data_IF_834077784319
#
_entry.id   IF_834077784319
#
_cell.length_a   1.000
_cell.length_b   1.000
_cell.length_c   1.000
_cell.angle_alpha   90.00
_cell.angle_beta   90.00
_cell.angle_gamma   90.00
#
_symmetry.space_group_name_H-M   'P 1'
#
loop_
_entity.id
_entity.type
_entity.pdbx_description
1 polymer ?
#
# COMPACT_ATOMS: atom_id res chain seq x y z
N UNK A 1 -0.60 -13.16 5.20
CA UNK A 1 -1.38 -12.03 5.22
C UNK A 1 -2.30 -11.95 4.90
N UNK A 2 -3.61 -11.46 4.48
CA UNK A 2 -4.60 -11.23 3.82
C UNK A 2 -4.26 -9.78 3.19
N UNK A 3 -4.62 -9.81 1.61
CA UNK A 3 -4.45 -8.72 0.87
C UNK A 3 -5.81 -8.65 0.43
N UNK A 4 -6.62 -9.18 0.47
CA UNK A 4 -8.06 -8.74 0.17
C UNK A 4 -8.85 -10.23 -0.07
N UNK A 5 -10.28 -9.55 -0.74
CA UNK A 5 -11.66 -10.76 -1.09
C UNK A 5 -11.64 -10.25 -2.15
N UNK A 6 -12.40 -11.34 -3.17
CA UNK A 6 -12.82 -11.36 -4.56
C UNK A 6 -14.30 -10.83 -3.88
N UNK A 7 -14.92 -11.07 -5.31
CA UNK A 7 -17.02 -11.01 -5.40
C UNK A 7 -17.46 -12.11 -4.55
N UNK A 8 -16.70 -13.39 -4.38
CA UNK A 8 -17.32 -14.43 -4.13
C UNK A 8 -16.81 -14.64 -2.46
N UNK A 9 -16.28 -13.70 -1.93
CA UNK A 9 -15.18 -13.73 -0.36
C UNK A 9 -14.40 -14.83 -0.43
N UNK A 10 -13.36 -15.69 -1.66
CA UNK A 10 -12.34 -15.59 -1.63
C UNK A 10 -10.83 -15.07 -1.18
N UNK A 11 -10.27 -15.47 -0.02
CA UNK A 11 -9.45 -14.49 0.08
C UNK A 11 -8.47 -14.84 -0.33
N UNK A 12 -7.42 -13.31 -0.91
CA UNK A 12 -6.15 -13.30 -1.43
C UNK A 12 -4.84 -13.27 -0.33
N UNK A 13 -4.42 -14.39 -0.03
CA UNK A 13 -3.15 -14.66 1.21
C UNK A 13 -1.89 -13.91 0.55
N UNK A 14 -0.81 -13.79 1.08
CA UNK A 14 0.37 -13.77 1.10
C UNK A 14 1.28 -14.45 2.06
N UNK A 15 1.76 -15.47 1.89
CA UNK A 15 2.56 -16.29 2.93
C UNK A 15 3.85 -15.25 3.44
N UNK A 16 3.73 -16.29 4.70
CA UNK A 16 4.99 -15.37 5.69
C UNK A 16 6.27 -16.20 5.18
N UNK A 17 7.20 -15.64 4.92
CA UNK A 17 8.78 -16.03 4.43
C UNK A 17 8.88 -16.87 5.88
N UNK A 18 8.08 -17.42 6.54
CA UNK A 18 8.78 -17.41 8.16
C UNK A 18 8.19 -18.73 7.86
N UNK A 19 8.80 -20.25 7.28
CA UNK A 19 8.24 -21.27 7.92
C UNK A 19 8.60 -22.17 6.21
N UNK A 20 8.42 -21.56 5.25
CA UNK A 20 8.11 -21.96 3.65
C UNK A 20 9.48 -22.46 3.40
N UNK A 21 9.86 -23.72 3.28
CA UNK A 21 11.68 -24.02 2.56
C UNK A 21 11.94 -23.29 1.18
N UNK A 22 11.28 -22.43 1.13
CA UNK A 22 10.98 -21.51 -0.77
C UNK A 22 12.21 -20.23 -0.09
N UNK A 23 13.01 -20.11 -1.18
CA UNK A 23 14.23 -18.90 -1.33
C UNK A 23 13.32 -17.49 -0.72
N UNK A 24 14.01 -16.49 0.24
CA UNK A 24 13.62 -16.07 0.92
C UNK A 24 13.38 -15.03 0.54
N UNK A 25 13.57 -14.29 -0.84
CA UNK A 25 13.27 -13.08 -1.83
C UNK A 25 12.09 -13.56 -2.34
N UNK A 26 11.33 -14.35 -2.22
CA UNK A 26 10.03 -14.65 -2.01
C UNK A 26 8.99 -14.91 -1.38
N UNK A 27 8.04 -14.69 -1.83
CA UNK A 27 6.60 -15.37 -1.05
C UNK A 27 5.40 -15.67 -1.97
N UNK A 28 5.21 -17.16 -1.63
CA UNK A 28 4.05 -17.34 -2.17
C UNK A 28 2.55 -16.81 -2.30
N UNK A 29 2.17 -16.15 -3.28
CA UNK A 29 0.62 -15.70 -3.03
C UNK A 29 -0.58 -17.10 -3.65
N UNK A 30 -1.23 -16.92 -2.44
CA UNK A 30 -2.39 -18.05 -2.68
C UNK A 30 -3.81 -17.09 -2.37
N UNK A 31 -4.85 -17.68 -3.12
CA UNK A 31 -6.08 -17.84 -3.47
C UNK A 31 -7.09 -19.03 -2.12
N UNK A 32 -7.47 -18.68 -0.85
CA UNK A 32 -8.30 -18.91 -0.30
C UNK A 32 -9.55 -19.46 -0.38
N UNK A 33 -10.07 -20.14 -0.67
CA UNK A 33 -11.59 -20.59 -0.69
C UNK A 33 -12.14 -20.96 -0.04
N UNK A 34 -13.34 -20.00 0.42
CA UNK A 34 -13.99 -20.39 1.41
C UNK A 34 -14.84 -21.78 1.52
N UNK A 35 -15.82 -21.66 0.90
CA UNK A 35 -16.06 -23.26 -0.26
C UNK A 35 -15.99 -24.58 -0.18
N UNK A 36 -14.69 -24.70 0.00
CA UNK A 36 -13.59 -26.03 -0.47
C UNK A 36 -12.60 -25.82 1.03
N UNK A 37 -12.26 -24.82 1.60
CA UNK A 37 -11.18 -24.98 2.74
C UNK A 37 -9.85 -24.72 1.68
N UNK A 38 -9.86 -24.91 0.55
CA UNK A 38 -8.61 -24.98 0.50
C UNK A 38 -7.82 -23.49 -0.73
N UNK A 39 -6.43 -24.13 -0.12
CA UNK A 39 -5.47 -23.13 -0.67
C UNK A 39 -4.93 -23.22 -1.84
N UNK A 40 -5.66 -22.08 -3.03
CA UNK A 40 -4.95 -22.73 -4.23
C UNK A 40 -3.69 -21.71 -4.58
N UNK A 41 -2.25 -21.82 -5.13
CA UNK A 41 -1.35 -20.87 -5.16
C UNK A 41 -1.70 -20.46 -6.82
N UNK A 42 -1.27 -18.89 -7.09
CA UNK A 42 -1.62 -18.04 -7.72
C UNK A 42 0.26 -18.24 -8.25
N UNK A 43 0.75 -17.36 -7.63
CA UNK A 43 2.05 -16.68 -8.02
C UNK A 43 3.17 -16.47 -7.06
N UNK A 44 4.05 -16.82 -7.12
CA UNK A 44 5.32 -15.82 -6.12
C UNK A 44 5.75 -14.75 -6.58
N UNK A 45 5.65 -13.78 -5.50
CA UNK A 45 6.10 -12.60 -5.77
C UNK A 45 7.13 -11.91 -4.95
N UNK A 46 8.14 -11.09 -5.12
CA UNK A 46 8.62 -10.06 -4.10
C UNK A 46 8.38 -10.24 -2.55
N UNK A 47 9.39 -10.81 -1.35
CA UNK A 47 9.21 -10.24 0.03
C UNK A 47 9.33 -8.83 -0.08
N UNK A 48 8.43 -8.84 0.92
CA UNK A 48 8.60 -7.11 1.39
C UNK A 48 9.15 -6.67 2.73
N UNK A 49 9.15 -7.83 3.56
CA UNK A 49 9.29 -8.30 4.83
C UNK A 49 11.18 -8.03 4.84
N UNK A 50 11.65 -8.17 3.30
CA UNK A 50 13.49 -8.37 3.37
C UNK A 50 14.00 -7.12 4.24
N UNK A 51 12.94 -6.32 4.01
CA UNK A 51 13.38 -4.56 4.30
C UNK A 51 13.87 -4.23 5.87
N UNK A 52 12.94 -5.34 6.62
CA UNK A 52 13.18 -5.12 7.89
C UNK A 52 14.72 -5.85 8.63
N UNK A 53 15.59 -4.84 8.94
CA UNK A 53 16.67 -4.97 9.22
C UNK A 53 16.77 -5.84 11.31
N UNK A 54 16.49 -6.47 11.89
CA UNK A 54 16.92 -7.38 12.87
C UNK A 54 18.38 -6.44 13.38
N UNK A 55 18.21 -5.34 14.02
CA UNK A 55 19.07 -5.18 14.92
C UNK A 55 19.56 -5.64 16.20
N UNK A 56 20.69 -6.31 16.70
CA UNK A 56 20.70 -7.16 17.53
C UNK A 56 20.79 -5.43 18.63
N UNK A 57 20.26 -5.67 20.28
CA UNK A 57 20.16 -4.34 20.95
C UNK A 57 20.84 -5.50 22.07
N UNK A 58 21.75 -4.52 23.11
CA UNK A 58 22.48 -4.99 24.18
C UNK A 58 21.12 -5.45 25.01
N UNK A 59 20.51 -6.68 25.11
CA UNK A 59 19.66 -7.18 25.82
C UNK A 59 18.67 -8.10 24.83
N UNK A 60 18.69 -8.05 23.62
CA UNK A 60 17.80 -8.78 23.10
C UNK A 60 17.38 -8.06 21.08
N UNK A 61 17.12 -9.49 20.65
CA UNK A 61 16.50 -9.52 19.18
C UNK A 61 15.58 -8.15 19.04
N UNK A 62 15.66 -7.16 18.65
CA UNK A 62 14.79 -5.85 18.08
C UNK A 62 14.29 -6.05 16.70
N UNK A 63 13.21 -6.44 16.17
CA UNK A 63 12.68 -6.70 15.08
C UNK A 63 12.29 -5.22 14.81
N UNK A 64 12.58 -4.32 13.71
CA UNK A 64 12.46 -2.59 13.50
C UNK A 64 12.17 -2.97 12.31
N UNK A 65 10.91 -2.99 12.09
CA UNK A 65 9.61 -3.08 11.12
C UNK A 65 9.74 -1.59 10.64
N UNK A 66 10.04 -1.26 9.65
CA UNK A 66 10.05 -0.30 8.81
C UNK A 66 11.16 0.99 8.79
N UNK A 67 12.41 0.98 9.10
CA UNK A 67 13.53 1.55 8.26
C UNK A 67 13.69 1.62 6.79
N UNK A 68 12.50 1.62 6.65
CA UNK A 68 12.65 1.61 4.80
C UNK A 68 13.20 3.24 4.55
N UNK A 69 13.79 2.62 2.55
CA UNK A 69 14.50 4.00 2.53
C UNK A 69 13.34 5.48 2.78
N UNK A 70 13.63 6.77 2.98
CA UNK A 70 12.24 7.79 3.08
C UNK A 70 11.82 7.94 1.86
N UNK A 71 10.58 7.93 1.59
CA UNK A 71 9.56 8.02 0.48
C UNK A 71 9.92 6.79 -0.54
N UNK A 72 10.32 5.51 0.36
CA UNK A 72 9.95 4.61 -0.56
C UNK A 72 8.92 4.24 -1.12
N UNK A 73 8.84 3.45 -2.49
CA UNK A 73 7.96 2.76 -2.70
C UNK A 73 8.34 1.48 -3.18
N UNK A 74 7.35 0.36 -3.29
CA UNK A 74 7.67 -0.84 -3.58
C UNK A 74 5.95 -1.06 -4.73
N UNK A 75 6.22 -2.80 -4.69
CA UNK A 75 5.16 -3.51 -5.34
C UNK A 75 4.08 -3.63 -3.77
N UNK A 76 3.01 -2.63 -4.63
CA UNK A 76 1.54 -2.87 -4.10
C UNK A 76 0.82 -4.32 -4.52
N UNK A 77 0.43 -4.88 -4.22
CA UNK A 77 -0.65 -5.99 -4.26
C UNK A 77 -2.53 -5.74 -4.19
N UNK A 78 -3.14 -5.84 -4.26
CA UNK A 78 -4.89 -5.87 -4.34
C UNK A 78 -5.68 -6.96 -4.81
N UNK A 79 -6.44 -7.94 -4.22
CA UNK A 79 -7.74 -8.62 -4.50
C UNK A 79 -8.21 -7.83 -5.63
N UNK A 80 -8.77 -8.42 -6.68
CA UNK A 80 -9.61 -7.97 -7.83
C UNK A 80 -10.86 -8.86 -7.59
N UNK A 81 -12.49 -8.03 -8.14
CA UNK A 81 -13.10 -8.77 -8.47
C UNK A 81 -13.43 -10.30 -8.42
N UNK A 82 -12.84 -10.52 -9.74
CA UNK A 82 -12.65 -11.70 -10.86
C UNK A 82 -11.78 -12.68 -9.56
N UNK A 83 -11.22 -12.62 -8.50
CA UNK A 83 -10.65 -13.66 -7.82
C UNK A 83 -8.72 -13.70 -8.19
N UNK A 84 -8.48 -12.71 -9.39
CA UNK A 84 -7.50 -12.17 -9.67
C UNK A 84 -6.68 -11.28 -9.02
N UNK A 85 -5.34 -10.20 -9.33
CA UNK A 85 -4.60 -9.97 -8.27
C UNK A 85 -3.98 -8.79 -9.29
N UNK A 86 -4.29 -7.95 -8.71
CA UNK A 86 -3.68 -6.52 -9.87
C UNK A 86 -2.28 -6.12 -8.80
N UNK A 87 -1.08 -6.30 -9.12
CA UNK A 87 0.14 -6.05 -8.96
C UNK A 87 0.73 -4.62 -9.47
N UNK A 88 1.02 -3.57 -8.81
CA UNK A 88 1.12 -2.29 -8.87
C UNK A 88 2.68 -2.07 -8.70
N UNK A 89 3.22 -1.93 -9.83
CA UNK A 89 4.53 -1.59 -10.09
C UNK A 89 5.70 -0.11 -9.72
N UNK A 90 5.76 0.15 -9.47
CA UNK A 90 6.73 2.00 -9.33
C UNK A 90 7.39 2.36 -10.17
N UNK A 91 8.03 0.88 -10.71
CA UNK A 91 9.37 1.18 -11.89
C UNK A 91 9.59 0.09 -12.62
N UNK A 92 8.96 0.47 -13.86
CA UNK A 92 8.06 1.20 -14.65
C UNK A 92 6.70 1.01 -14.15
N UNK A 93 6.27 2.59 -13.80
CA UNK A 93 4.72 2.61 -12.89
C UNK A 93 4.19 1.84 -14.21
N UNK A 94 3.62 0.94 -13.71
CA UNK A 94 2.42 0.24 -14.15
C UNK A 94 1.35 -0.87 -13.65
N UNK A 95 0.62 -1.42 -14.03
CA UNK A 95 -0.56 -2.34 -13.27
C UNK A 95 -0.73 -3.36 -14.03
N UNK A 96 -0.20 -4.69 -13.50
CA UNK A 96 0.11 -5.98 -13.76
C UNK A 96 -1.57 -6.55 -13.40
N UNK A 97 -2.13 -7.66 -14.48
CA UNK A 97 -3.17 -8.55 -13.65
C UNK A 97 -2.57 -9.80 -13.73
N UNK A 98 -3.01 -10.12 -12.68
CA UNK A 98 -2.76 -11.78 -12.68
C UNK A 98 -3.77 -12.47 -12.38
N UNK A 99 -4.30 -13.59 -12.80
CA UNK A 99 -5.73 -13.97 -13.17
C UNK A 99 -5.39 -15.46 -11.99
N UNK A 100 -6.66 -15.82 -12.00
CA UNK A 100 -6.88 -17.12 -11.25
C UNK A 100 -6.08 -18.35 -11.41
N UNK A 101 -5.41 -18.27 -12.62
CA UNK A 101 -4.26 -19.02 -13.33
C UNK A 101 -2.95 -19.14 -12.81
N UNK A 102 -2.83 -17.83 -12.34
CA UNK A 102 -1.42 -17.42 -12.63
C UNK A 102 -0.95 -16.82 -13.43
N UNK A 103 -1.54 -16.37 -14.36
CA UNK A 103 -1.41 -15.77 -15.83
C UNK A 103 -0.54 -14.19 -15.70
N UNK A 104 -0.03 -13.83 -15.64
CA UNK A 104 0.55 -12.70 -15.79
C UNK A 104 -0.10 -11.89 -17.14
N UNK A 105 -0.96 -10.87 -17.23
CA UNK A 105 -0.78 -10.05 -18.42
C UNK A 105 -0.55 -8.63 -17.59
N UNK A 106 0.40 -7.82 -19.17
CA UNK A 106 1.68 -6.93 -18.28
C UNK A 106 0.50 -6.03 -18.51
N UNK A 107 0.54 -4.69 -18.15
CA UNK A 107 0.09 -3.77 -18.09
C UNK A 107 0.62 -2.10 -18.97
N UNK A 108 0.24 -1.10 -19.24
CA UNK A 108 0.75 -0.76 -20.05
C UNK A 108 1.73 0.84 -18.90
N UNK A 109 2.80 1.20 -19.23
CA UNK A 109 3.05 1.97 -18.82
C UNK A 109 2.70 3.47 -18.22
N UNK A 110 2.26 3.55 -16.98
CA UNK A 110 1.34 5.17 -16.77
C UNK A 110 2.34 5.84 -16.40
N UNK A 111 2.01 7.10 -17.36
CA UNK A 111 2.70 8.08 -17.39
C UNK A 111 2.39 9.21 -15.82
N UNK A 112 3.51 9.84 -15.40
CA UNK A 112 3.36 10.21 -13.90
C UNK A 112 4.54 11.54 -14.07
N UNK A 113 3.81 12.67 -12.93
CA UNK A 113 4.80 13.73 -12.87
C UNK A 113 5.64 13.65 -12.23
N UNK A 114 7.10 13.77 -12.48
CA UNK A 114 8.31 13.33 -11.46
C UNK A 114 8.14 14.92 -11.15
N UNK A 115 8.00 14.80 -9.39
CA UNK A 115 7.86 16.33 -8.57
C UNK A 115 9.28 16.26 -7.56
N UNK A 116 9.73 17.02 -8.07
CA UNK A 116 11.25 17.02 -7.16
C UNK A 116 10.94 17.22 -5.18
N UNK A 117 11.67 16.06 -4.85
CA UNK A 117 11.39 16.35 -3.17
C UNK A 117 11.66 18.00 -2.70
N UNK A 118 11.00 18.55 -2.11
CA UNK A 118 10.92 19.76 -1.87
C UNK A 118 11.86 19.33 -0.17
N UNK A 119 12.03 20.74 0.88
CA UNK A 119 12.02 20.76 2.06
C UNK A 119 11.31 20.21 3.03
N UNK A 120 9.78 20.78 2.05
CA UNK A 120 8.69 20.87 3.15
C UNK A 120 7.96 19.54 2.82
N UNK A 121 7.96 18.29 1.66
CA UNK A 121 8.06 17.12 1.93
C UNK A 121 8.97 16.10 2.62
N UNK A 122 10.49 16.68 2.96
CA UNK A 122 11.15 16.14 4.15
C UNK A 122 10.80 15.94 5.14
N UNK A 123 10.33 17.44 5.82
CA UNK A 123 9.68 17.75 6.85
C UNK A 123 8.65 17.08 6.84
N UNK A 124 7.36 16.95 6.45
CA UNK A 124 6.07 16.18 6.60
C UNK A 124 6.38 14.78 6.92
N UNK A 125 7.35 14.22 5.71
CA UNK A 125 7.79 12.83 5.88
C UNK A 125 8.21 12.73 7.37
N UNK A 126 9.11 13.17 7.92
CA UNK A 126 9.80 13.35 9.48
C UNK A 126 8.45 13.51 10.89
N UNK A 127 7.60 14.15 10.17
CA UNK A 127 6.30 14.80 11.10
C UNK A 127 5.44 13.67 11.22
N UNK A 128 5.44 12.79 9.81
CA UNK A 128 5.10 11.60 9.86
C UNK A 128 5.12 10.30 10.41
N UNK A 129 6.73 9.89 10.64
CA UNK A 129 7.23 9.18 11.73
C UNK A 129 7.35 9.58 13.28
N UNK A 130 7.18 10.87 13.30
CA UNK A 130 7.13 11.12 14.63
C UNK A 130 6.08 10.27 15.13
N UNK A 131 5.02 10.80 14.32
CA UNK A 131 3.73 10.11 14.55
C UNK A 131 3.32 8.98 15.02
N UNK A 132 4.00 7.92 13.88
CA UNK A 132 3.89 6.35 13.73
C UNK A 132 4.97 5.71 15.04
N UNK A 133 5.69 6.51 15.65
CA UNK A 133 6.49 5.63 16.38
C UNK A 133 5.61 4.97 17.57
N UNK A 134 5.06 4.58 17.27
CA UNK A 134 4.24 3.45 18.21
C UNK A 134 5.34 2.87 19.33
N UNK A 135 4.98 2.68 20.79
CA UNK A 135 5.98 1.86 21.51
C UNK A 135 5.90 0.63 21.13
N UNK A 136 7.07 0.02 21.27
CA UNK A 136 7.26 -1.59 21.18
C UNK A 136 6.94 -1.79 22.35
N UNK A 137 5.79 -2.94 22.87
CA UNK A 137 6.39 -3.81 24.60
C UNK A 137 6.72 -5.26 24.27
N UNK A 138 7.65 -5.10 25.29
CA UNK A 138 8.64 -6.58 25.26
C UNK A 138 7.50 -7.60 25.58
N UNK A 139 7.84 -8.82 24.91
CA UNK A 139 6.77 -10.01 24.94
C UNK A 139 7.11 -10.93 25.82
N UNK A 140 7.87 -10.75 26.81
CA UNK A 140 8.35 -11.45 27.93
C UNK A 140 8.30 -10.34 29.05
N UNK A 141 6.41 -10.85 29.39
CA UNK A 141 6.40 -10.96 30.83
C UNK A 141 6.49 -9.85 31.62
N UNK A 142 7.06 -8.49 31.48
CA UNK A 142 7.38 -7.31 32.73
C UNK A 142 7.12 -5.59 32.13
N UNK A 143 7.50 -5.97 30.76
CA UNK A 143 7.93 -4.89 29.61
C UNK A 143 7.42 -3.75 29.65
N UNK A 144 8.40 -2.41 30.29
CA UNK A 144 8.21 -1.24 30.18
C UNK A 144 8.36 -1.03 28.65
N UNK A 145 7.18 -0.23 28.19
CA UNK A 145 6.99 0.10 27.02
C UNK A 145 8.40 1.11 26.33
N UNK A 146 9.41 0.78 25.80
CA UNK A 146 10.44 1.96 24.82
C UNK A 146 10.11 2.30 23.92
N UNK A 147 9.82 3.52 24.46
CA UNK A 147 9.52 4.42 22.85
C UNK A 147 11.37 4.30 22.04
N UNK A 148 11.65 3.94 21.02
CA UNK A 148 12.81 3.71 20.40
C UNK A 148 12.49 5.62 19.29
N UNK A 149 14.02 5.83 19.68
CA UNK A 149 14.04 6.95 19.00
C UNK A 149 13.65 6.65 17.61
N UNK A 150 13.24 8.03 16.37
CA UNK A 150 13.03 7.87 15.53
C UNK A 150 14.71 7.95 14.84
N UNK A 151 14.42 7.30 13.32
CA UNK A 151 16.04 6.94 12.67
C UNK A 151 16.28 8.19 12.09
N UNK A 152 17.11 8.57 12.33
CA UNK A 152 18.32 10.13 11.85
C UNK A 152 18.55 9.86 10.33
N UNK A 153 17.43 9.99 9.69
CA UNK A 153 17.26 10.08 8.10
C UNK A 153 17.58 11.29 7.78
N UNK A 154 19.19 11.29 7.60
CA UNK A 154 19.72 12.54 6.31
C UNK A 154 18.88 13.23 5.05
N UNK A 155 19.48 14.58 4.72
CA UNK A 155 18.58 14.60 3.45
C UNK A 155 18.82 14.04 2.22
N UNK A 156 20.21 13.53 2.39
CA UNK A 156 20.94 12.91 0.82
C UNK A 156 20.06 11.97 1.22
N UNK A 157 19.56 10.94 1.97
CA UNK A 157 18.79 9.70 1.91
C UNK A 157 17.59 9.52 1.28
N UNK A 158 17.06 11.05 1.19
CA UNK A 158 15.58 11.16 0.17
C UNK A 158 15.86 11.16 -1.46
N UNK A 159 14.87 10.81 -2.06
CA UNK A 159 14.91 10.84 -3.48
C UNK A 159 15.31 11.59 -4.14
N UNK A 160 15.55 12.44 -5.13
CA UNK A 160 15.45 13.35 -5.87
C UNK A 160 14.26 14.15 -6.37
N UNK A 161 13.18 12.65 -6.63
CA UNK A 161 11.78 13.14 -7.31
C UNK A 161 10.42 12.29 -6.16
N UNK A 162 9.81 12.75 -5.90
CA UNK A 162 8.33 11.81 -5.35
C UNK A 162 8.08 10.89 -6.15
N UNK A 163 8.05 9.79 -5.77
CA UNK A 163 7.38 8.32 -6.55
C UNK A 163 5.87 8.67 -6.80
N UNK A 164 5.61 7.46 -7.53
CA UNK A 164 4.31 7.57 -7.76
C UNK A 164 3.30 7.52 -7.08
N UNK A 165 3.97 6.38 -5.91
CA UNK A 165 2.95 6.14 -4.90
C UNK A 165 3.96 5.50 -3.55
N UNK A 166 3.21 5.63 -2.29
CA UNK A 166 4.35 5.47 -0.78
C UNK A 166 3.95 3.81 -0.93
N UNK A 167 5.46 3.20 -0.04
CA UNK A 167 5.00 1.48 0.10
C UNK A 167 4.10 1.54 0.76
N UNK A 168 3.66 2.44 1.95
CA UNK A 168 2.39 2.09 2.90
C UNK A 168 0.73 2.74 1.85
N UNK A 169 1.03 2.89 1.06
CA UNK A 169 -0.27 3.63 0.56
C UNK A 169 -1.48 2.88 0.51
N UNK A 170 -2.65 3.10 0.39
CA UNK A 170 -3.80 2.24 0.48
C UNK A 170 -4.32 2.42 -0.87
N UNK A 171 -4.38 0.85 -1.27
CA UNK A 171 -4.67 0.40 -3.11
C UNK A 171 -6.16 0.12 -2.60
N UNK A 172 -7.49 0.18 -3.57
CA UNK A 172 -8.95 -0.33 -3.93
C UNK A 172 -9.05 -1.17 -4.78
N UNK A 173 -9.03 -2.02 -4.96
CA UNK A 173 -9.93 -2.55 -6.62
C UNK A 173 -11.62 -2.23 -6.07
N UNK A 174 -12.02 -1.53 -7.49
CA UNK A 174 -13.57 -1.73 -7.19
C UNK A 174 -14.35 -2.99 -7.75
N UNK A 175 -15.77 -2.69 -8.02
CA UNK A 175 -16.67 -3.93 -8.20
C UNK A 175 -16.63 -3.75 -9.53
N UNK A 176 -16.13 -3.10 -10.54
CA UNK A 176 -16.24 -2.96 -11.84
C UNK A 176 -14.17 -3.85 -12.41
N UNK A 177 -13.21 -3.95 -11.24
CA UNK A 177 -12.01 -4.52 -11.21
C UNK A 177 -11.25 -3.22 -11.87
N UNK A 178 -11.40 -2.06 -11.85
CA UNK A 178 -10.79 -1.31 -11.85
C UNK A 178 -9.54 -1.18 -10.28
N UNK A 179 -8.49 -0.68 -10.29
CA UNK A 179 -7.65 -0.33 -9.32
C UNK A 179 -7.46 1.01 -8.51
N UNK A 180 -7.78 2.05 -8.18
CA UNK A 180 -7.59 3.15 -7.25
C UNK A 180 -6.28 3.06 -6.12
N UNK A 181 -5.47 4.10 -7.44
CA UNK A 181 -3.87 4.30 -6.39
C UNK A 181 -3.65 5.57 -6.16
N UNK A 182 -3.49 5.70 -4.63
CA UNK A 182 -3.51 6.99 -4.79
C UNK A 182 -2.13 7.87 -4.86
N UNK A 183 -2.18 9.09 -5.80
CA UNK A 183 -0.23 9.69 -6.24
C UNK A 183 -0.01 10.07 -4.64
N UNK A 184 1.02 9.97 -4.70
CA UNK A 184 2.15 11.00 -3.60
C UNK A 184 2.08 12.30 -4.14
N UNK A 185 1.00 13.31 -3.20
CA UNK A 185 1.02 14.67 -4.06
C UNK A 185 2.44 15.27 -2.72
N UNK A 186 2.76 16.74 -3.68
CA UNK A 186 3.97 18.08 -2.55
C UNK A 186 3.18 18.43 -1.28
N UNK A 187 4.10 18.30 -0.20
CA UNK A 187 3.69 18.96 0.86
C UNK A 187 2.58 20.06 0.64
N UNK A 188 1.75 20.14 1.42
CA UNK A 188 0.75 21.82 1.03
C UNK A 188 -0.46 21.44 0.17
N UNK A 189 0.18 20.62 -0.67
CA UNK A 189 -1.61 20.09 -1.72
C UNK A 189 -2.78 20.27 -1.19
N UNK A 190 -3.80 21.10 -1.92
CA UNK A 190 -5.22 21.08 -1.30
C UNK A 190 -6.02 19.78 -2.12
N UNK A 191 -5.01 19.32 -2.93
CA UNK A 191 -6.25 17.79 -3.55
C UNK A 191 -5.12 16.38 -2.69
N UNK A 192 -5.96 15.36 -2.99
CA UNK A 192 -5.30 13.86 -2.84
C UNK A 192 -5.97 13.38 -4.61
N UNK A 193 -5.15 13.02 -5.30
CA UNK A 193 -5.43 12.47 -6.77
C UNK A 193 -5.30 10.89 -6.62
N UNK A 194 -6.54 10.33 -7.05
CA UNK A 194 -6.06 8.58 -7.58
C UNK A 194 -5.64 8.57 -8.78
N UNK A 195 -5.26 7.59 -9.33
CA UNK A 195 -5.14 7.05 -10.72
C UNK A 195 -6.22 5.79 -10.89
N UNK A 196 -7.29 6.14 -11.82
CA UNK A 196 -7.82 4.84 -11.64
C UNK A 196 -7.38 3.96 -12.96
N UNK A 197 -7.20 2.78 -12.68
CA UNK A 197 -6.75 1.86 -13.63
C UNK A 197 -7.05 0.87 -13.73
N UNK A 198 -7.71 0.02 -15.18
CA UNK A 198 -7.50 -1.22 -15.26
C UNK A 198 -6.59 -1.91 -15.65
N UNK A 199 -6.19 -3.06 -14.59
CA UNK A 199 -5.36 -3.77 -14.95
C UNK A 199 -5.05 -4.36 -16.00
N UNK A 200 -3.43 -4.56 -16.99
CA UNK A 200 -3.67 -4.96 -18.05
C UNK A 200 -4.10 -4.42 -19.02
N UNK A 201 -4.62 -3.01 -18.80
CA UNK A 201 -5.06 -2.03 -20.39
C UNK A 201 -4.46 -0.52 -19.65
N UNK A 202 -3.93 -0.06 -18.39
CA UNK A 202 -4.01 1.28 -18.27
C UNK A 202 -4.95 2.37 -17.65
N UNK A 203 -4.20 3.43 -17.37
CA UNK A 203 -5.24 4.45 -16.85
C UNK A 203 -6.11 4.68 -17.59
N UNK A 204 -7.65 4.67 -16.98
CA UNK A 204 -8.37 5.38 -17.50
C UNK A 204 -9.19 6.96 -17.45
N UNK A 205 -8.93 6.92 -15.93
CA UNK A 205 -9.07 8.63 -15.59
C UNK A 205 -8.25 8.51 -13.99
N UNK A 206 -8.47 9.81 -13.76
CA UNK A 206 -7.78 10.97 -12.66
C UNK A 206 -8.86 11.35 -11.93
N UNK A 207 -9.05 10.98 -10.32
CA UNK A 207 -9.99 11.26 -9.54
C UNK A 207 -9.37 12.43 -8.30
N UNK A 208 -10.07 13.03 -7.73
CA UNK A 208 -9.60 14.06 -7.02
C UNK A 208 -10.51 14.24 -6.07
N UNK A 209 -9.65 14.65 -4.55
CA UNK A 209 -10.41 14.91 -3.59
C UNK A 209 -10.44 15.86 -3.25
N UNK A 210 -10.59 16.65 -2.06
CA UNK A 210 -10.27 17.63 -0.78
C UNK A 210 -8.90 16.97 -0.48
N UNK A 211 -7.88 17.79 0.58
CA UNK A 211 -6.82 17.28 1.82
C UNK A 211 -7.37 16.34 2.55
N UNK A 212 -6.69 15.38 2.93
CA UNK A 212 -7.25 14.64 4.06
C UNK A 212 -7.89 13.82 4.09
N UNK A 213 -8.59 13.57 3.01
CA UNK A 213 -9.44 12.47 2.34
C UNK A 213 -8.64 11.44 2.08
N UNK A 214 -9.25 10.09 2.61
CA UNK A 214 -8.92 8.54 2.31
C UNK A 214 -9.63 8.29 2.13
N UNK A 215 -9.65 7.36 0.69
CA UNK A 215 -10.54 6.40 -0.08
C UNK A 215 -10.26 5.43 1.16
N UNK A 216 -11.48 4.71 1.53
CA UNK A 216 -12.16 4.05 2.16
C UNK A 216 -12.90 2.83 1.12
N UNK A 217 -13.77 3.12 0.39
CA UNK A 217 -14.57 1.80 -0.26
C UNK A 217 -14.93 2.54 -1.91
N UNK A 218 -15.39 1.67 -2.79
CA UNK A 218 -15.93 2.43 -3.89
C UNK A 218 -16.81 1.25 -4.19
N UNK A 219 -18.11 1.69 -4.60
CA UNK A 219 -19.23 0.76 -4.72
C UNK A 219 -19.71 0.94 -6.26
N UNK A 220 -20.90 0.25 -7.39
CA UNK A 220 -20.77 0.68 -8.38
C UNK A 220 -21.53 1.73 -8.70
N UNK A 221 -22.01 3.13 -7.34
CA UNK A 221 -22.59 3.62 -7.53
C UNK A 221 -22.38 4.92 -6.27
N UNK A 222 -21.03 4.40 -6.15
CA UNK A 222 -20.62 5.97 -5.12
C UNK A 222 -19.01 5.44 -4.60
N UNK A 223 -18.75 6.14 -4.24
CA UNK A 223 -17.16 6.51 -3.61
C UNK A 223 -17.16 7.07 -2.58
N UNK A 224 -16.67 6.61 -1.14
CA UNK A 224 -16.46 6.36 0.49
C UNK A 224 -15.18 6.68 0.64
N UNK A 225 -15.18 8.24 1.48
CA UNK A 225 -13.89 9.25 1.62
C UNK A 225 -14.06 9.14 3.31
N UNK A 226 -12.73 9.01 4.06
CA UNK A 226 -12.94 9.51 5.49
C UNK A 226 -12.40 10.56 5.67
N UNK A 227 -12.44 11.47 5.96
CA UNK A 227 -11.96 13.24 5.95
C UNK A 227 -11.39 13.35 7.58
N UNK A 228 -10.69 13.34 8.08
CA UNK A 228 -10.06 13.90 9.81
C UNK A 228 -10.47 15.49 9.08
N UNK A 229 -11.22 16.14 10.41
CA UNK A 229 -11.11 17.47 10.57
C UNK A 229 -9.47 17.56 11.57
N UNK A 230 -9.01 18.52 11.13
CA UNK A 230 -8.13 18.91 11.88
C UNK A 230 -8.20 19.69 13.24
N UNK A 231 -9.10 20.50 13.49
CA UNK A 231 -9.69 21.57 14.68
C UNK A 231 -9.82 20.77 15.53
N UNK A 232 -10.72 19.21 15.04
CA UNK A 232 -11.68 18.57 16.10
C UNK A 232 -11.01 17.48 16.05
N UNK A 233 -10.32 16.98 15.68
CA UNK A 233 -9.73 15.36 15.31
C UNK A 233 -11.29 14.51 15.10
N UNK A 234 -12.31 15.10 14.81
CA UNK A 234 -13.30 13.56 14.36
C UNK A 234 -12.99 13.41 12.88
N UNK A 235 -13.50 11.81 12.63
CA UNK A 235 -13.40 11.54 11.41
C UNK A 235 -14.90 11.69 11.02
N UNK A 236 -14.79 12.06 9.51
CA UNK A 236 -16.23 11.60 8.91
C UNK A 236 -15.97 10.83 7.56
N UNK A 237 -17.40 10.12 7.46
CA UNK A 237 -17.64 9.17 6.19
C UNK A 237 -18.22 10.36 4.94
N UNK A 238 -17.59 11.13 3.99
CA UNK A 238 -18.15 11.41 2.66
C UNK A 238 -19.02 10.51 2.37
N UNK A 239 -19.78 10.04 1.67
CA UNK A 239 -20.43 9.70 0.30
C UNK A 239 -20.57 10.66 -0.76
N UNK A 240 -19.51 10.38 -1.74
CA UNK A 240 -19.84 10.68 -3.25
C UNK A 240 -20.74 9.88 -4.67
N UNK A 241 -21.37 10.58 -5.01
CA UNK A 241 -21.87 9.53 -6.01
C UNK A 241 -20.88 9.79 -7.05
N UNK A 242 -20.52 8.30 -8.16
CA UNK A 242 -19.85 8.13 -9.12
C UNK A 242 -20.36 8.38 -10.20
N UNK A 243 -19.96 9.32 -10.71
CA UNK A 243 -20.16 10.06 -12.14
C UNK A 243 -20.01 8.94 -13.21
N UNK A 244 -21.16 8.83 -13.78
CA UNK A 244 -20.87 7.64 -14.87
C UNK A 244 -20.74 8.63 -16.26
N UNK A 245 -19.39 8.66 -16.61
CA UNK A 245 -18.94 9.42 -17.81
C UNK A 245 -19.94 8.64 -19.09
N UNK A 246 -20.59 9.22 -20.07
CA UNK A 246 -21.29 8.65 -20.44
C UNK A 246 -20.32 8.87 -21.66
#
# INVERSE_FOLDING_TARGET
MPIGADAQGAMVVRGSGFGETGPLDSVQLSRWEPATGLLIPLASVPNPARSDKAVAASGGLVLRRGSGRPMESRELLVALPDGGVARILPAPFRVDKLDTRGMVKIGDELDFQRVPVSRADRQAWRDGQERQSTSVGSINGGGQAVRLPAPSIRDEDFPATLPPFLANARVISDPEGRVWIPRVMPAGSRVQDWDVVVPGAGRVEVAEAGIGSVLMAVTSSAIFLVRVDEATGLQYVEKHRRSRKR
#
